data_IF_063623042294
#
_entry.id   IF_063623042294
#
_cell.length_a   1.000
_cell.length_b   1.000
_cell.length_c   1.000
_cell.angle_alpha   90.00
_cell.angle_beta   90.00
_cell.angle_gamma   90.00
#
_symmetry.space_group_name_H-M   'P 1'
#
loop_
_entity.id
_entity.type
_entity.pdbx_description
1 polymer ?
#
# COMPACT_ATOMS: atom_id res chain seq x y z
N UNK A 1 -10.49 -8.10 7.61
CA UNK A 1 -8.97 -7.62 6.22
C UNK A 1 -8.12 -6.61 7.40
N UNK A 2 -8.34 -6.17 8.38
CA UNK A 2 -7.07 -5.26 8.78
C UNK A 2 -6.26 -6.36 9.29
N UNK A 3 -6.27 -7.42 10.00
CA UNK A 3 -5.38 -8.75 9.83
C UNK A 3 -4.47 -9.06 8.58
N UNK A 4 -4.94 -8.93 8.01
CA UNK A 4 -4.71 -9.69 6.65
C UNK A 4 -3.59 -8.63 5.86
N UNK A 5 -3.94 -7.33 6.06
CA UNK A 5 -3.11 -6.26 5.61
C UNK A 5 -1.91 -6.18 6.71
N UNK A 6 -1.91 -6.59 8.05
CA UNK A 6 -1.15 -6.48 9.05
C UNK A 6 -0.07 -8.05 8.96
N UNK A 7 -0.64 -8.79 8.31
CA UNK A 7 0.41 -10.20 8.14
C UNK A 7 1.37 -9.94 6.83
N UNK A 8 0.94 -9.62 5.85
CA UNK A 8 1.14 -8.47 4.51
C UNK A 8 2.43 -7.95 5.02
N UNK A 9 1.98 -6.40 5.63
CA UNK A 9 2.74 -5.47 5.95
C UNK A 9 4.29 -6.16 6.94
N UNK A 10 3.47 -7.12 8.06
CA UNK A 10 4.51 -7.47 8.84
C UNK A 10 5.86 -8.45 7.98
N UNK A 11 5.43 -9.23 6.75
CA UNK A 11 5.77 -10.13 5.87
C UNK A 11 7.09 -9.48 4.91
N UNK A 12 6.25 -8.21 4.58
CA UNK A 12 7.18 -7.27 3.89
C UNK A 12 8.15 -6.66 4.60
N UNK A 13 8.17 -6.58 6.04
CA UNK A 13 9.11 -5.95 6.50
C UNK A 13 10.32 -7.12 6.95
N UNK A 14 9.71 -8.24 7.19
CA UNK A 14 10.58 -9.65 7.13
C UNK A 14 11.67 -9.51 5.81
N UNK A 15 11.30 -9.79 4.36
CA UNK A 15 11.80 -9.62 3.43
C UNK A 15 12.79 -8.28 3.26
N UNK A 16 12.32 -7.20 3.61
CA UNK A 16 13.59 -6.36 3.81
C UNK A 16 14.70 -6.19 4.57
N UNK A 17 14.48 -6.76 5.98
CA UNK A 17 15.63 -7.32 7.21
C UNK A 17 15.92 -8.41 6.33
N UNK A 18 15.45 -9.38 5.90
CA UNK A 18 16.07 -10.86 5.51
C UNK A 18 17.06 -10.46 4.23
N UNK A 19 16.84 -9.24 3.47
CA UNK A 19 17.53 -8.70 2.48
C UNK A 19 18.51 -8.19 2.86
N UNK A 20 18.54 -7.24 3.82
CA UNK A 20 19.26 -6.19 4.54
C UNK A 20 20.34 -7.45 5.44
N UNK A 21 20.02 -7.89 6.32
CA UNK A 21 20.92 -9.48 6.64
C UNK A 21 21.56 -10.18 5.69
N UNK A 22 21.55 -10.77 4.90
CA UNK A 22 22.23 -11.02 3.65
C UNK A 22 23.39 -10.20 2.86
N UNK A 23 22.79 -9.19 2.96
CA UNK A 23 23.95 -8.10 1.94
C UNK A 23 24.88 -7.30 3.01
N UNK A 24 24.53 -6.97 4.55
CA UNK A 24 25.67 -6.60 5.71
C UNK A 24 26.14 -7.85 6.09
N UNK A 25 26.00 -8.65 6.77
CA UNK A 25 26.36 -10.09 7.18
C UNK A 25 27.08 -11.00 6.34
N UNK A 26 25.93 -11.51 5.48
CA UNK A 26 26.95 -12.83 4.61
C UNK A 26 27.66 -12.19 3.47
N UNK A 27 27.94 -10.90 3.28
CA UNK A 27 29.08 -9.98 2.85
C UNK A 27 28.85 -10.51 1.17
N UNK A 28 27.42 -10.97 0.99
CA UNK A 28 26.71 -11.46 -0.74
C UNK A 28 25.93 -10.05 -0.88
N UNK A 29 26.53 -9.35 -1.34
CA UNK A 29 25.50 -7.80 -2.20
C UNK A 29 24.74 -8.05 -3.12
N UNK A 30 25.30 -9.13 -4.11
CA UNK A 30 23.98 -9.29 -5.22
C UNK A 30 23.03 -10.11 -4.49
N UNK A 31 22.84 -11.34 -3.94
CA UNK A 31 21.72 -11.89 -3.77
C UNK A 31 21.11 -10.86 -2.67
N UNK A 32 21.70 -10.23 -1.88
CA UNK A 32 20.59 -9.08 -1.21
C UNK A 32 20.18 -8.24 -1.92
N UNK A 33 20.64 -7.94 -2.66
CA UNK A 33 19.85 -6.61 -3.68
C UNK A 33 18.94 -6.88 -4.39
N UNK A 34 19.12 -8.63 -4.76
CA UNK A 34 17.98 -9.29 -5.79
C UNK A 34 16.93 -9.71 -4.56
N UNK A 35 17.21 -10.64 -3.21
CA UNK A 35 15.87 -10.02 -2.26
C UNK A 35 15.37 -8.80 -2.01
N UNK A 36 16.17 -7.89 -1.79
CA UNK A 36 15.07 -6.74 -1.53
C UNK A 36 14.81 -6.20 -2.60
N UNK A 37 14.93 -6.37 -4.04
CA UNK A 37 14.32 -5.66 -5.15
C UNK A 37 12.92 -6.68 -5.13
N UNK A 38 12.79 -8.02 -4.86
CA UNK A 38 11.96 -8.94 -4.80
C UNK A 38 11.01 -8.69 -3.75
N UNK A 39 11.57 -8.09 -2.64
CA UNK A 39 10.25 -7.62 -1.76
C UNK A 39 9.65 -6.51 -1.95
N UNK A 40 10.79 -5.23 -2.51
CA UNK A 40 9.89 -3.80 -3.15
C UNK A 40 8.72 -4.82 -4.32
N UNK A 41 9.17 -5.54 -5.22
CA UNK A 41 8.02 -5.65 -6.44
C UNK A 41 7.32 -6.35 -5.51
N UNK A 42 7.16 -7.15 -5.21
CA UNK A 42 6.10 -7.63 -3.87
C UNK A 42 5.03 -6.51 -2.85
N UNK A 43 5.73 -5.74 -2.58
CA UNK A 43 5.13 -4.43 -1.93
C UNK A 43 4.40 -3.65 -2.96
N UNK A 44 4.86 -3.50 -3.83
CA UNK A 44 4.55 -2.59 -5.20
C UNK A 44 2.82 -3.52 -5.76
N UNK A 45 3.50 -4.61 -5.93
CA UNK A 45 2.21 -4.79 -7.19
C UNK A 45 0.94 -6.08 -6.24
N UNK A 46 1.57 -6.39 -4.94
CA UNK A 46 0.59 -6.92 -4.09
C UNK A 46 0.62 -6.08 -2.64
N UNK A 47 0.80 -5.69 -2.24
CA UNK A 47 0.42 -4.87 -0.69
C UNK A 47 0.03 -3.55 -1.51
N UNK A 48 0.34 -2.86 -2.35
CA UNK A 48 -0.48 -1.83 -2.82
C UNK A 48 -1.75 -2.03 -3.31
N UNK A 49 -1.88 -2.81 -4.14
CA UNK A 49 -3.38 -2.93 -4.49
C UNK A 49 -4.72 -3.59 -3.43
N UNK A 50 -3.82 -4.48 -2.87
CA UNK A 50 -4.75 -5.32 -1.77
C UNK A 50 -4.42 -3.96 -0.81
N UNK A 51 -4.20 -2.90 -0.23
CA UNK A 51 -4.29 -2.09 0.71
C UNK A 51 -5.06 -0.84 0.08
N UNK A 52 -5.08 -0.71 -1.03
CA UNK A 52 -6.04 0.19 -2.08
C UNK A 52 -7.52 -0.51 -1.47
N UNK A 53 -7.80 -1.76 -2.39
CA UNK A 53 -8.79 -2.45 -2.49
C UNK A 53 -9.12 -2.79 -0.75
N UNK A 54 -8.37 -2.51 0.10
CA UNK A 54 -9.17 -2.43 1.70
C UNK A 54 -9.50 -1.25 1.91
N UNK A 55 -8.79 -0.26 1.99
CA UNK A 55 -9.45 0.83 2.51
C UNK A 55 -10.47 1.62 0.97
N UNK A 56 -10.44 1.26 -0.24
CA UNK A 56 -12.24 1.60 -0.81
C UNK A 56 -13.04 0.58 -0.17
N UNK A 57 -13.05 -0.43 0.51
CA UNK A 57 -14.09 -1.05 1.19
C UNK A 57 -14.94 -0.47 2.21
N UNK A 58 -15.87 0.53 1.31
CA UNK A 58 -17.19 1.24 1.64
C UNK A 58 -17.21 2.67 1.63
N UNK A 59 -16.63 3.18 0.71
CA UNK A 59 -16.41 4.41 0.77
C UNK A 59 -16.96 4.83 -1.04
N UNK A 60 -18.12 4.93 -1.29
CA UNK A 60 -18.79 5.19 -2.66
C UNK A 60 -18.52 6.11 -3.51
N UNK A 61 -17.52 5.73 -4.33
CA UNK A 61 -16.01 6.91 -5.11
C UNK A 61 -17.41 7.74 -5.80
N UNK A 62 -18.95 7.82 -6.16
CA UNK A 62 -19.47 8.66 -6.00
C UNK A 62 -19.98 10.00 -5.17
N UNK A 63 -19.59 9.78 -3.82
CA UNK A 63 -19.75 10.72 -3.28
C UNK A 63 -18.02 11.81 -2.79
N UNK A 64 -17.68 11.46 -3.81
CA UNK A 64 -16.16 12.03 -3.89
C UNK A 64 -16.12 13.05 -5.27
N UNK A 65 -16.80 12.13 -6.05
CA UNK A 65 -17.15 13.25 -7.37
C UNK A 65 -17.99 14.38 -7.40
N UNK A 66 -17.20 15.73 -7.43
CA UNK A 66 -18.08 16.87 -7.46
C UNK A 66 -19.37 17.35 -8.53
N UNK A 67 -20.40 16.79 -8.90
CA UNK A 67 -21.41 16.25 -9.48
C UNK A 67 -22.03 18.26 -9.40
N UNK A 68 -22.69 18.35 -10.60
CA UNK A 68 -23.27 19.73 -10.06
C UNK A 68 -23.82 20.29 -9.17
N UNK A 69 -25.06 19.17 -9.14
CA UNK A 69 -25.79 19.36 -7.97
C UNK A 69 -24.87 19.36 -6.35
N UNK A 70 -24.03 18.21 -6.25
CA UNK A 70 -23.40 18.47 -4.96
C UNK A 70 -22.88 20.08 -5.06
N UNK A 71 -22.11 20.76 -5.84
CA UNK A 71 -21.37 21.90 -6.09
C UNK A 71 -22.62 23.30 -5.54
N UNK A 72 -24.26 23.13 -6.71
CA UNK A 72 -25.14 23.77 -5.98
C UNK A 72 -25.66 23.58 -4.49
N UNK A 73 -25.39 22.50 -3.91
CA UNK A 73 -25.59 21.96 -2.54
C UNK A 73 -24.68 23.33 -1.74
N UNK A 74 -23.84 22.86 -2.37
CA UNK A 74 -22.40 24.06 -0.97
C UNK A 74 -22.60 25.22 -1.47
N UNK A 75 -23.09 25.53 -2.61
CA UNK A 75 -23.19 27.64 -3.10
C UNK A 75 -24.61 27.83 -2.22
N UNK A 76 -25.50 27.18 -1.88
CA UNK A 76 -26.77 27.35 -1.41
C UNK A 76 -26.36 27.44 0.06
N UNK A 77 -25.32 26.50 0.84
CA UNK A 77 -25.05 26.27 2.32
C UNK A 77 -24.42 26.92 2.83
N UNK A 78 -23.50 27.77 1.82
CA UNK A 78 -22.46 29.19 2.34
C UNK A 78 -23.37 30.86 2.22
N UNK A 79 -24.28 30.37 2.08
CA UNK A 79 -25.37 31.64 1.51
C UNK A 79 -26.67 31.92 2.73
#
# INVERSE_FOLDING_TARGET
MRIVLWICFIMMLGGFGTGFYIKIIEANPELGDKIIGLSVLFSSFIFMPLFLYHRWKGKDIKDYVLDKKKLDEMREKDL
#
